data_IF_207708176740
#
_entry.id   IF_207708176740
#
_cell.length_a   1.000
_cell.length_b   1.000
_cell.length_c   1.000
_cell.angle_alpha   90.00
_cell.angle_beta   90.00
_cell.angle_gamma   90.00
#
_symmetry.space_group_name_H-M   'P 1'
#
loop_
_entity.id
_entity.type
_entity.pdbx_description
1 polymer ?
#
# COMPACT_ATOMS: atom_id res chain seq x y z
N UNK A 1 20.23 17.18 0.07
CA UNK A 1 19.59 17.49 -1.74
C UNK A 1 20.31 16.48 -2.40
N UNK A 2 20.48 15.13 -2.67
CA UNK A 2 20.50 14.14 -3.25
C UNK A 2 19.74 12.94 -3.73
N UNK A 3 18.85 12.97 -3.22
CA UNK A 3 17.78 11.74 -3.21
C UNK A 3 16.62 12.11 -4.78
N UNK A 4 16.67 13.23 -5.38
CA UNK A 4 16.16 13.82 -6.58
C UNK A 4 16.53 12.75 -7.73
N UNK A 5 17.98 12.76 -8.13
CA UNK A 5 18.51 12.53 -8.58
C UNK A 5 19.03 10.70 -8.99
N UNK A 6 18.44 10.40 -7.39
CA UNK A 6 18.96 8.62 -7.72
C UNK A 6 17.65 8.19 -7.71
N UNK A 7 16.06 8.69 -7.59
CA UNK A 7 14.98 7.94 -8.17
C UNK A 7 14.87 8.15 -9.58
N UNK A 8 15.74 9.50 -10.58
CA UNK A 8 15.52 9.92 -11.63
C UNK A 8 16.36 8.54 -12.72
N UNK A 9 17.90 8.45 -12.23
CA UNK A 9 18.26 7.38 -12.22
C UNK A 9 18.06 5.79 -12.56
N UNK A 10 17.41 5.57 -11.08
CA UNK A 10 16.87 4.54 -11.31
C UNK A 10 15.51 4.53 -12.17
N UNK A 11 14.79 5.28 -12.63
CA UNK A 11 13.98 5.14 -13.58
C UNK A 11 14.74 4.97 -15.07
N UNK A 12 15.65 6.04 -14.79
CA UNK A 12 16.20 5.73 -16.72
C UNK A 12 16.85 4.79 -17.30
N UNK A 13 17.45 3.77 -15.82
CA UNK A 13 17.58 2.20 -16.38
C UNK A 13 16.68 1.38 -16.44
N UNK A 14 15.47 1.42 -16.60
CA UNK A 14 14.58 0.57 -16.71
C UNK A 14 13.76 1.28 -18.09
N UNK A 15 14.20 2.26 -18.66
CA UNK A 15 13.53 2.71 -20.14
C UNK A 15 13.78 2.87 -21.54
N UNK A 16 15.24 2.05 -21.48
CA UNK A 16 15.70 1.73 -22.92
C UNK A 16 14.95 0.85 -24.09
N UNK A 17 13.67 1.58 -24.35
CA UNK A 17 13.23 1.15 -25.53
C UNK A 17 12.58 2.42 -26.62
N UNK A 18 12.19 1.77 -27.93
CA UNK A 18 11.31 2.83 -28.98
C UNK A 18 10.12 3.17 -28.19
N UNK A 19 9.73 4.61 -28.84
CA UNK A 19 8.69 5.32 -28.28
C UNK A 19 7.43 4.09 -27.97
N UNK A 20 6.86 3.66 -28.85
CA UNK A 20 6.23 2.42 -29.24
C UNK A 20 5.79 1.45 -28.23
N UNK A 21 7.21 0.92 -28.60
CA UNK A 21 7.37 -0.56 -27.43
C UNK A 21 7.47 -0.11 -26.04
N UNK A 22 7.70 1.33 -25.96
CA UNK A 22 7.80 1.84 -24.32
C UNK A 22 6.23 1.99 -23.83
N UNK A 23 5.24 2.56 -24.62
CA UNK A 23 3.98 2.23 -24.36
C UNK A 23 2.86 0.75 -23.89
N UNK A 24 3.54 0.09 -24.69
CA UNK A 24 3.12 -1.43 -25.00
C UNK A 24 3.92 -2.33 -23.64
N UNK A 25 5.19 -2.24 -23.22
CA UNK A 25 5.84 -2.13 -22.33
C UNK A 25 5.41 -1.68 -20.99
N UNK A 26 5.21 -0.53 -20.82
CA UNK A 26 4.49 0.39 -19.84
C UNK A 26 3.23 -0.46 -19.36
N UNK A 27 2.23 -0.85 -20.34
CA UNK A 27 0.99 -0.60 -20.20
C UNK A 27 1.23 -2.45 -19.63
N UNK A 28 1.82 -3.12 -19.75
CA UNK A 28 1.56 -4.55 -19.78
C UNK A 28 2.86 -4.81 -18.55
N UNK A 29 3.69 -3.77 -18.02
CA UNK A 29 4.02 -4.07 -16.98
C UNK A 29 3.04 -3.64 -15.74
N UNK A 30 2.17 -2.56 -16.28
CA UNK A 30 1.08 -1.79 -15.05
C UNK A 30 0.19 -2.87 -14.93
N UNK A 31 -0.09 -3.65 -15.70
CA UNK A 31 -1.04 -4.76 -15.70
C UNK A 31 -0.79 -5.90 -15.03
N UNK A 32 0.38 -6.32 -14.92
CA UNK A 32 1.14 -6.97 -14.12
C UNK A 32 1.30 -6.80 -12.67
N UNK A 33 1.93 -6.04 -12.57
CA UNK A 33 1.98 -5.01 -11.11
C UNK A 33 0.89 -5.07 -10.94
N UNK A 34 -0.06 -4.23 -11.02
CA UNK A 34 -1.41 -4.08 -10.84
C UNK A 34 -2.67 -5.61 -9.91
N UNK A 35 -1.95 -7.00 -10.88
CA UNK A 35 -2.29 -8.09 -10.01
C UNK A 35 -1.84 -8.18 -8.81
N UNK A 36 0.15 -8.09 -9.01
CA UNK A 36 1.06 -8.49 -7.87
C UNK A 36 1.21 -7.64 -6.31
N UNK A 37 0.96 -6.42 -6.82
CA UNK A 37 1.15 -5.34 -5.81
C UNK A 37 -0.43 -5.07 -5.43
N UNK A 38 -0.84 -5.41 -3.93
CA UNK A 38 -2.16 -4.80 -3.73
C UNK A 38 -1.74 -3.80 -3.07
N UNK A 39 -3.12 -2.48 -3.76
CA UNK A 39 -2.91 -0.99 -2.91
C UNK A 39 -3.62 -1.23 -1.42
N UNK A 40 -3.97 -1.91 -0.70
CA UNK A 40 -4.33 -2.47 0.89
C UNK A 40 -3.23 -3.52 0.95
N UNK A 41 -2.49 -3.00 2.04
CA UNK A 41 -2.03 -3.93 3.10
C UNK A 41 -2.35 -3.40 4.69
N UNK A 42 -2.29 -4.76 5.56
CA UNK A 42 -2.74 -4.24 6.80
C UNK A 42 -1.79 -3.64 7.44
N UNK A 43 -1.38 -2.76 7.58
CA UNK A 43 -0.29 -2.37 8.79
C UNK A 43 -0.60 -2.28 9.94
N UNK A 44 0.48 -2.77 10.71
CA UNK A 44 0.84 -3.23 12.28
C UNK A 44 0.20 -1.89 13.25
N UNK A 45 -0.27 -0.91 12.88
CA UNK A 45 -0.91 0.17 13.66
C UNK A 45 -2.31 0.14 12.95
N UNK A 46 -3.03 0.08 12.19
CA UNK A 46 -3.96 -0.19 11.61
C UNK A 46 -4.69 -1.54 12.21
N UNK A 47 -3.69 -2.64 12.29
CA UNK A 47 -4.18 -4.14 13.06
C UNK A 47 -4.41 -3.68 14.87
N UNK A 48 -3.46 -2.60 14.90
CA UNK A 48 -3.75 -1.99 16.45
C UNK A 48 -4.99 -1.93 17.03
N UNK A 49 -5.35 -0.73 15.93
CA UNK A 49 -6.59 0.11 15.80
C UNK A 49 -7.76 -1.02 15.71
N UNK A 50 -8.08 -2.06 15.25
CA UNK A 50 -9.07 -2.85 15.05
C UNK A 50 -9.30 -3.92 16.35
N UNK A 51 -8.02 -4.34 17.10
CA UNK A 51 -7.50 -5.18 18.15
C UNK A 51 -8.72 -3.94 19.50
N UNK A 52 -8.43 -2.61 19.60
CA UNK A 52 -8.44 -1.87 19.92
C UNK A 52 -10.25 -1.54 20.33
N UNK A 53 -10.80 -1.21 19.29
CA UNK A 53 -12.27 -1.51 18.79
C UNK A 53 -12.86 -2.90 19.38
N UNK A 54 -12.30 -3.98 18.86
CA UNK A 54 -12.86 -5.10 19.11
C UNK A 54 -13.16 -5.43 20.48
N UNK A 55 -11.95 -5.07 21.19
CA UNK A 55 -11.67 -5.20 23.21
C UNK A 55 -13.28 -4.20 23.56
N UNK A 56 -13.35 -3.36 22.80
CA UNK A 56 -14.59 -2.54 23.74
C UNK A 56 -16.10 -2.83 22.96
N UNK A 57 -15.86 -4.38 22.32
CA UNK A 57 -17.02 -5.15 21.63
C UNK A 57 -17.88 -4.18 20.03
N UNK A 58 -16.36 -3.12 19.51
CA UNK A 58 -17.38 -2.91 18.17
C UNK A 58 -16.11 -3.61 17.22
N UNK A 59 -16.90 -4.66 16.24
CA UNK A 59 -16.27 -4.66 15.05
C UNK A 59 -16.63 -4.46 14.14
N UNK A 60 -17.09 -3.00 13.76
CA UNK A 60 -17.37 -2.61 12.63
C UNK A 60 -16.01 -2.00 11.68
N UNK A 61 -14.90 -1.43 12.75
CA UNK A 61 -14.08 -1.27 12.33
C UNK A 61 -12.80 -2.51 11.64
N UNK A 62 -12.98 -3.87 12.35
CA UNK A 62 -12.18 -4.72 12.15
C UNK A 62 -13.42 -5.39 10.71
N UNK A 63 -14.40 -5.31 10.86
CA UNK A 63 -15.42 -5.81 8.98
C UNK A 63 -14.87 -5.20 8.22
N UNK A 64 -15.23 -4.08 8.26
CA UNK A 64 -14.88 -2.62 6.74
C UNK A 64 -13.12 -3.17 6.54
N UNK A 65 -12.27 -3.47 7.63
CA UNK A 65 -10.67 -3.67 6.88
C UNK A 65 -10.57 -4.79 6.70
N UNK A 66 -11.51 -5.69 7.16
CA UNK A 66 -11.39 -6.89 6.14
C UNK A 66 -12.50 -7.22 4.69
N UNK A 67 -13.25 -6.55 4.81
CA UNK A 67 -13.77 -6.48 3.61
C UNK A 67 -12.93 -5.38 2.75
N UNK A 68 -12.25 -4.12 3.23
CA UNK A 68 -11.01 -4.46 1.65
C UNK A 68 -10.13 -4.89 1.31
N UNK A 69 -9.42 -5.52 2.61
CA UNK A 69 -8.14 -6.58 2.32
C UNK A 69 -8.54 -8.10 0.99
N UNK A 70 -10.00 -8.18 0.78
CA UNK A 70 -10.34 -9.50 0.31
C UNK A 70 -10.70 -8.50 -0.79
N UNK A 71 -10.41 -6.65 -0.86
CA UNK A 71 -10.49 -6.53 -2.34
C UNK A 71 -8.93 -5.34 -2.67
N UNK A 72 -8.30 -5.96 -1.99
CA UNK A 72 -6.75 -5.03 -1.71
C UNK A 72 -6.30 -4.85 -3.47
N UNK A 73 -6.70 -5.72 -4.35
CA UNK A 73 -6.26 -5.50 -5.95
C UNK A 73 -7.06 -4.66 -6.12
N UNK A 74 -8.54 -4.41 -5.99
CA UNK A 74 -9.18 -3.28 -6.84
C UNK A 74 -8.85 -2.29 -7.41
N UNK A 75 -9.15 -1.47 -8.33
CA UNK A 75 -9.01 -0.21 -8.43
C UNK A 75 -10.60 0.72 -7.95
N UNK A 76 -10.72 0.66 -6.60
CA UNK A 76 -11.96 1.04 -6.32
C UNK A 76 -11.78 3.01 -5.66
N UNK A 77 -12.00 4.01 -6.80
CA UNK A 77 -11.65 4.90 -7.06
C UNK A 77 -12.15 5.95 -5.38
N UNK A 78 -12.86 5.12 -4.35
CA UNK A 78 -13.25 5.58 -2.96
C UNK A 78 -12.11 5.86 -1.81
N UNK A 79 -11.45 4.74 -2.31
CA UNK A 79 -10.32 4.06 -1.02
C UNK A 79 -9.26 4.86 -1.22
N UNK A 80 -8.53 5.53 -2.44
CA UNK A 80 -7.36 5.89 -2.50
C UNK A 80 -6.86 7.39 -0.85
N UNK A 81 -7.94 7.94 -0.61
CA UNK A 81 -7.31 9.21 0.27
C UNK A 81 -7.34 8.81 1.80
N UNK A 82 -8.33 7.43 2.35
CA UNK A 82 -8.13 7.10 3.66
C UNK A 82 -6.99 6.52 4.01
N UNK A 83 -5.93 5.62 3.54
CA UNK A 83 -4.81 4.88 3.86
C UNK A 83 -3.25 5.74 3.03
N UNK A 84 -3.41 6.61 2.24
CA UNK A 84 -2.30 7.07 2.45
C UNK A 84 -1.49 8.32 3.34
N UNK A 85 -2.51 8.23 4.72
CA UNK A 85 -2.01 8.56 5.73
C UNK A 85 -0.99 7.99 6.38
N UNK A 86 0.29 8.90 6.43
CA UNK A 86 1.41 8.24 7.54
C UNK A 86 0.87 7.84 8.04
N UNK A 87 1.66 7.09 9.22
CA UNK A 87 1.50 6.26 10.62
C UNK A 87 1.55 7.52 11.74
N UNK A 88 0.48 7.64 12.94
CA UNK A 88 0.89 9.12 13.74
C UNK A 88 1.90 9.18 14.43
N UNK A 89 2.60 8.14 14.22
CA UNK A 89 3.63 7.88 15.35
C UNK A 89 4.95 7.07 15.04
N UNK A 90 5.22 7.03 13.88
CA UNK A 90 6.47 5.67 13.52
C UNK A 90 7.50 5.25 14.22
N UNK A 91 7.64 6.07 15.28
CA UNK A 91 9.15 5.48 15.80
C UNK A 91 9.34 5.19 17.23
N UNK A 92 8.19 4.27 18.19
CA UNK A 92 8.30 3.59 18.76
C UNK A 92 7.03 2.66 18.60
N UNK A 93 7.58 1.77 17.78
CA UNK A 93 6.88 0.19 17.86
C UNK A 93 7.61 -0.86 18.57
N UNK A 94 7.16 -0.68 19.63
CA UNK A 94 7.39 -1.51 20.51
C UNK A 94 6.23 -3.04 20.32
N UNK A 95 6.80 -3.96 19.71
CA UNK A 95 6.25 -5.06 19.87
C UNK A 95 6.12 -6.23 20.82
N UNK A 96 5.04 -6.05 21.82
CA UNK A 96 5.27 -6.64 22.75
C UNK A 96 4.84 -8.43 22.46
N UNK A 97 6.06 -9.03 21.26
CA UNK A 97 6.02 -10.44 21.58
C UNK A 97 6.36 -10.81 23.23
N UNK A 98 5.21 -11.27 23.77
CA UNK A 98 5.18 -11.90 25.05
C UNK A 98 6.03 -13.51 24.40
N UNK A 99 6.93 -13.48 24.88
CA UNK A 99 8.16 -14.85 25.26
C UNK A 99 8.07 -15.91 24.06
#
# INVERSE_FOLDING_TARGET
RRAGDFFSRLAACHDATSSEDRRHAATRAAETAARANPRFVLRQWVAQQCVEHAERGDYALTQRTVERLLRAFDEDPLDAEAFATPPPNAFNICLPCSS
#
